data_IF_051642858786
#
_entry.id   IF_051642858786
#
_cell.length_a   1.000
_cell.length_b   1.000
_cell.length_c   1.000
_cell.angle_alpha   90.00
_cell.angle_beta   90.00
_cell.angle_gamma   90.00
#
_symmetry.space_group_name_H-M   'P 1'
#
loop_
_entity.id
_entity.type
_entity.pdbx_description
1 polymer ?
#
# COMPACT_ATOMS: atom_id res chain seq x y z
N UNK A 1 -19.04 65.49 47.51
CA UNK A 1 -18.81 64.78 49.32
C UNK A 1 -18.47 63.57 48.84
N UNK A 2 -16.99 63.14 49.32
CA UNK A 2 -16.55 62.03 49.74
C UNK A 2 -16.21 61.09 48.53
N UNK A 3 -15.01 61.20 48.60
CA UNK A 3 -13.43 60.57 48.48
C UNK A 3 -13.08 59.03 48.64
N UNK A 4 -13.41 58.26 47.94
CA UNK A 4 -11.80 57.23 48.04
C UNK A 4 -11.08 57.22 47.04
N UNK A 5 -10.03 57.48 46.43
CA UNK A 5 -8.73 56.68 47.56
C UNK A 5 -8.19 55.52 46.74
N UNK A 6 -7.52 55.79 45.91
CA UNK A 6 -5.60 54.71 45.61
C UNK A 6 -5.95 53.40 45.87
N UNK A 7 -5.35 52.64 45.35
CA UNK A 7 -3.67 51.97 45.09
C UNK A 7 -3.48 51.47 43.89
N UNK A 8 -2.46 52.03 42.92
CA UNK A 8 -1.14 51.70 42.39
C UNK A 8 -0.51 50.84 43.19
N UNK A 9 -0.19 49.16 42.46
CA UNK A 9 0.93 48.20 42.63
C UNK A 9 1.45 47.80 41.72
N UNK A 10 2.53 48.28 41.76
CA UNK A 10 3.40 47.85 40.35
C UNK A 10 4.38 46.73 41.02
N UNK A 11 4.59 45.55 40.42
CA UNK A 11 5.48 44.17 40.58
C UNK A 11 5.15 43.47 39.62
N UNK A 12 5.84 43.42 38.29
CA UNK A 12 7.66 43.37 38.11
C UNK A 12 7.06 41.52 37.55
N UNK A 13 7.36 41.17 36.47
CA UNK A 13 8.70 40.04 36.22
C UNK A 13 7.32 38.80 36.20
N UNK A 14 7.63 37.95 34.77
CA UNK A 14 8.38 36.99 34.30
C UNK A 14 7.60 36.98 32.80
N UNK A 15 8.77 37.60 31.90
CA UNK A 15 8.34 37.45 30.17
C UNK A 15 9.06 35.72 30.14
N UNK A 16 7.97 34.84 30.34
CA UNK A 16 8.19 33.65 30.04
C UNK A 16 9.14 33.08 28.52
N UNK A 17 9.97 32.36 27.90
CA UNK A 17 10.45 32.42 26.65
C UNK A 17 9.77 31.06 26.45
N UNK A 18 8.50 30.89 25.34
CA UNK A 18 8.29 29.49 24.97
C UNK A 18 9.89 29.01 24.41
N UNK A 19 10.80 29.09 25.29
CA UNK A 19 11.96 28.45 24.59
C UNK A 19 11.82 26.40 24.19
N UNK A 20 11.84 25.77 23.86
CA UNK A 20 11.52 24.43 24.08
C UNK A 20 10.88 23.59 23.59
N UNK A 21 9.86 23.42 22.82
CA UNK A 21 9.71 22.62 21.74
C UNK A 21 11.05 21.48 22.01
N UNK A 22 11.05 20.70 22.82
CA UNK A 22 12.22 19.77 22.29
C UNK A 22 12.02 19.15 21.13
N UNK A 23 13.20 19.23 20.27
CA UNK A 23 13.81 18.79 18.99
C UNK A 23 14.25 17.30 19.54
N UNK A 24 13.34 16.33 20.84
CA UNK A 24 13.84 15.46 20.88
C UNK A 24 13.62 14.48 19.52
N UNK A 25 15.14 14.33 18.72
CA UNK A 25 15.52 13.57 17.57
C UNK A 25 15.47 12.17 18.29
N UNK A 26 14.17 11.56 18.06
CA UNK A 26 13.75 10.52 17.92
C UNK A 26 14.38 9.60 17.56
N UNK A 27 14.46 8.03 17.83
CA UNK A 27 15.69 7.10 17.43
C UNK A 27 15.70 7.47 16.23
N UNK A 28 16.85 7.58 15.02
CA UNK A 28 16.63 7.67 13.93
C UNK A 28 16.25 6.41 13.95
N UNK A 29 15.45 5.88 12.43
CA UNK A 29 14.79 4.84 11.60
C UNK A 29 16.15 4.04 11.58
N UNK A 30 16.08 2.86 12.21
CA UNK A 30 17.54 1.92 11.65
C UNK A 30 16.12 1.69 10.22
N UNK A 31 17.79 1.78 9.50
CA UNK A 31 17.70 1.85 7.92
C UNK A 31 16.39 0.65 7.61
N UNK A 32 15.98 0.96 6.28
CA UNK A 32 14.39 -0.14 5.59
C UNK A 32 15.04 -1.51 5.86
N UNK A 33 14.21 -2.71 6.68
CA UNK A 33 14.59 -3.71 6.69
C UNK A 33 14.81 -4.68 5.27
N UNK A 34 15.59 -5.24 5.49
CA UNK A 34 16.02 -6.15 4.00
C UNK A 34 15.09 -6.48 3.18
N UNK A 35 15.22 -6.39 1.98
CA UNK A 35 14.53 -6.84 1.30
C UNK A 35 13.73 -8.48 1.49
N UNK A 36 12.80 -9.03 1.86
CA UNK A 36 12.57 -10.66 2.04
C UNK A 36 12.51 -11.52 0.46
N UNK A 37 13.07 -10.70 -0.53
CA UNK A 37 13.25 -11.35 -1.49
C UNK A 37 12.02 -12.07 -2.78
N UNK A 38 12.17 -12.76 -3.60
CA UNK A 38 11.32 -13.74 -4.59
C UNK A 38 10.47 -14.55 -3.61
N UNK A 39 11.10 -15.26 -3.13
CA UNK A 39 10.60 -16.46 -1.94
C UNK A 39 8.96 -15.61 -1.12
N UNK A 40 9.20 -14.67 -0.41
CA UNK A 40 8.42 -13.90 0.04
C UNK A 40 7.22 -13.35 -0.49
N UNK A 41 7.23 -12.80 -1.96
CA UNK A 41 6.73 -12.31 -2.76
C UNK A 41 5.64 -13.81 -3.40
N UNK A 42 6.24 -14.81 -3.28
CA UNK A 42 5.78 -16.12 -3.87
C UNK A 42 4.80 -16.29 -2.56
N UNK A 43 4.79 -16.42 -1.39
CA UNK A 43 4.00 -16.69 -0.20
C UNK A 43 2.79 -15.57 0.06
N UNK A 44 3.32 -14.32 -0.35
CA UNK A 44 2.56 -13.55 -0.52
C UNK A 44 0.96 -13.76 -1.57
N UNK A 45 1.50 -14.05 -2.76
CA UNK A 45 0.55 -13.75 -4.09
C UNK A 45 -0.12 -15.39 -3.83
N UNK A 46 0.44 -17.13 -2.91
CA UNK A 46 -0.23 -17.75 -2.90
C UNK A 46 -1.40 -17.48 -1.53
N UNK A 47 -1.55 -17.04 -1.04
CA UNK A 47 -2.29 -16.32 0.21
C UNK A 47 -3.22 -15.05 -0.73
N UNK A 48 -3.02 -14.24 -1.21
CA UNK A 48 -3.97 -13.05 -2.01
C UNK A 48 -4.47 -13.86 -3.27
N UNK A 49 -3.93 -15.43 -3.89
CA UNK A 49 -4.81 -15.79 -4.75
C UNK A 49 -5.41 -16.93 -4.47
N UNK A 50 -5.74 -16.81 -2.78
CA UNK A 50 -6.96 -17.40 -2.09
C UNK A 50 -8.23 -16.75 -2.13
N UNK A 51 -7.81 -15.09 -2.34
CA UNK A 51 -9.23 -14.24 -1.94
C UNK A 51 -10.54 -15.00 -2.71
N UNK A 52 -11.55 -14.12 -2.83
CA UNK A 52 -12.69 -14.77 -3.44
C UNK A 52 -13.04 -13.85 -4.51
N UNK A 53 -11.89 -12.42 -4.61
CA UNK A 53 -11.81 -11.22 -5.15
C UNK A 53 -11.00 -11.87 -6.57
N UNK A 54 -10.15 -12.31 -6.25
CA UNK A 54 -9.38 -13.81 -7.06
C UNK A 54 -10.47 -15.00 -7.22
N UNK A 55 -10.69 -15.30 -7.11
CA UNK A 55 -11.15 -16.87 -7.38
C UNK A 55 -11.88 -17.12 -8.59
N UNK A 56 -13.62 -15.95 -7.68
CA UNK A 56 -14.52 -15.16 -8.64
C UNK A 56 -14.83 -13.84 -8.58
N UNK A 57 -14.19 -13.04 -9.38
CA UNK A 57 -14.24 -12.13 -9.56
C UNK A 57 -15.61 -11.43 -9.77
N UNK A 58 -16.23 -12.38 -10.85
CA UNK A 58 -17.66 -12.01 -11.41
C UNK A 58 -18.83 -12.21 -10.47
N UNK A 59 -18.42 -13.13 -9.52
CA UNK A 59 -20.23 -13.30 -8.84
C UNK A 59 -19.57 -12.00 -7.40
N UNK A 60 -18.62 -11.27 -7.56
CA UNK A 60 -18.24 -10.33 -6.25
C UNK A 60 -19.29 -9.01 -6.74
N UNK A 61 -19.31 -8.29 -5.29
CA UNK A 61 -19.80 -6.86 -5.59
C UNK A 61 -18.14 -5.77 -5.37
N UNK A 62 -18.07 -5.39 -6.44
CA UNK A 62 -16.68 -4.72 -6.08
C UNK A 62 -16.58 -3.75 -5.39
N UNK A 63 -17.16 -3.33 -4.63
CA UNK A 63 -16.74 -1.96 -3.59
C UNK A 63 -16.25 -3.15 -2.00
N UNK A 64 -16.91 -4.50 -2.32
CA UNK A 64 -16.67 -5.82 -1.29
C UNK A 64 -15.05 -5.82 -1.74
N UNK A 65 -14.12 -6.20 -2.51
CA UNK A 65 -12.94 -6.03 -2.79
C UNK A 65 -12.43 -5.08 -2.40
N UNK A 66 -12.14 -4.03 -1.71
CA UNK A 66 -11.52 -2.82 -2.30
C UNK A 66 -10.80 -3.54 -0.70
N UNK A 67 -10.56 -4.52 0.05
CA UNK A 67 -9.40 -4.82 1.13
C UNK A 67 -8.16 -6.07 0.18
N UNK A 68 -9.14 -6.47 -0.43
CA UNK A 68 -8.42 -7.34 -1.90
C UNK A 68 -7.38 -6.33 -2.53
N UNK A 69 -7.39 -5.50 -2.98
CA UNK A 69 -6.78 -4.32 -4.39
C UNK A 69 -6.43 -3.65 -3.05
N UNK A 70 -6.32 -3.34 -1.91
CA UNK A 70 -5.40 -2.68 -1.10
C UNK A 70 -3.76 -3.63 -1.10
N UNK A 71 -4.18 -4.69 -0.63
CA UNK A 71 -2.90 -5.76 -0.06
C UNK A 71 -2.47 -6.14 -1.65
N UNK A 72 -3.06 -5.78 -2.87
CA UNK A 72 -2.26 -6.26 -4.70
C UNK A 72 -1.51 -4.74 -4.41
N UNK A 73 -1.05 -3.72 -3.89
CA UNK A 73 -0.88 -2.38 -3.89
C UNK A 73 0.71 -2.34 -3.76
N UNK A 74 1.39 -2.94 -3.44
CA UNK A 74 3.15 -3.43 -3.45
C UNK A 74 3.51 -4.33 -4.88
N UNK A 75 2.48 -5.34 -5.16
CA UNK A 75 2.84 -6.39 -5.70
C UNK A 75 3.26 -6.03 -6.98
N UNK A 76 2.59 -5.05 -8.02
CA UNK A 76 3.35 -4.34 -9.37
C UNK A 76 4.90 -4.08 -9.23
N UNK A 77 5.44 -2.97 -7.94
CA UNK A 77 6.39 -2.75 -8.33
C UNK A 77 7.36 -3.68 -7.59
N UNK A 78 7.24 -4.66 -6.17
CA UNK A 78 8.04 -5.70 -6.06
C UNK A 78 8.01 -6.61 -7.35
N UNK A 79 7.48 -6.83 -8.29
CA UNK A 79 6.90 -7.91 -9.19
C UNK A 79 8.56 -6.97 -10.35
N UNK A 80 7.83 -5.46 -10.79
CA UNK A 80 8.70 -5.12 -11.44
C UNK A 80 10.66 -5.53 -11.28
N UNK A 81 10.54 -4.93 -9.79
CA UNK A 81 11.79 -4.73 -9.36
C UNK A 81 12.09 -5.98 -9.33
N UNK A 82 11.79 -7.19 -9.03
CA UNK A 82 12.59 -8.60 -8.86
C UNK A 82 12.52 -9.41 -10.63
N UNK A 83 11.96 -8.27 -11.63
CA UNK A 83 12.31 -8.77 -12.76
C UNK A 83 13.10 -8.19 -13.77
N UNK A 84 14.07 -7.35 -12.82
CA UNK A 84 15.47 -6.74 -13.44
C UNK A 84 14.91 -6.86 -15.13
N UNK A 85 16.30 -7.13 -15.53
CA UNK A 85 16.37 -7.68 -17.97
C UNK A 85 15.88 -8.70 -17.49
N UNK A 86 15.84 -9.21 -16.66
CA UNK A 86 16.85 -10.84 -17.48
C UNK A 86 15.11 -11.40 -17.34
N UNK A 87 13.75 -11.08 -16.78
CA UNK A 87 12.46 -11.86 -16.14
C UNK A 87 11.40 -10.64 -16.92
N UNK A 88 11.66 -9.86 -18.51
CA UNK A 88 10.69 -8.79 -18.73
C UNK A 88 9.31 -9.23 -18.81
N UNK A 89 8.94 -10.69 -18.80
CA UNK A 89 7.17 -11.13 -18.76
C UNK A 89 6.92 -10.64 -17.15
N UNK A 90 7.61 -10.99 -16.20
CA UNK A 90 7.37 -10.87 -14.78
C UNK A 90 6.85 -8.96 -14.94
N UNK A 91 7.82 -8.01 -15.32
CA UNK A 91 7.67 -6.71 -15.64
C UNK A 91 6.39 -6.72 -16.12
N UNK A 92 6.03 -7.19 -17.15
CA UNK A 92 4.86 -6.75 -18.30
C UNK A 92 3.55 -7.51 -17.61
N UNK A 93 3.73 -8.83 -16.45
CA UNK A 93 2.59 -9.13 -15.42
C UNK A 93 2.39 -7.81 -14.57
N UNK A 94 3.29 -7.60 -14.04
CA UNK A 94 3.50 -6.14 -12.82
C UNK A 94 3.01 -5.09 -13.29
N UNK A 95 3.02 -4.86 -14.60
CA UNK A 95 2.43 -3.72 -15.26
C UNK A 95 0.93 -3.63 -15.49
N UNK A 96 0.71 -4.95 -16.24
CA UNK A 96 -0.69 -5.27 -16.15
C UNK A 96 -1.50 -5.50 -15.22
N UNK A 97 -1.18 -6.17 -13.86
CA UNK A 97 -1.55 -5.39 -12.79
C UNK A 97 -1.58 -4.23 -12.04
N UNK A 98 -0.77 -3.57 -12.23
CA UNK A 98 -1.11 -1.88 -11.69
C UNK A 98 -1.95 -1.53 -12.79
N UNK A 99 -1.82 -1.58 -13.82
CA UNK A 99 -3.30 -1.27 -14.72
C UNK A 99 -4.59 -1.21 -14.14
N UNK A 100 -4.73 -2.59 -13.81
CA UNK A 100 -5.81 -3.10 -13.19
C UNK A 100 -6.27 -2.45 -11.77
N UNK A 101 -5.14 -2.31 -11.38
CA UNK A 101 -5.11 -1.49 -10.09
C UNK A 101 -5.91 -0.26 -10.12
N UNK A 102 -5.57 0.15 -11.29
CA UNK A 102 -5.83 1.76 -11.47
C UNK A 102 -6.95 1.70 -12.05
N UNK A 103 -7.47 0.84 -13.00
CA UNK A 103 -8.72 1.09 -13.57
C UNK A 103 -10.01 0.65 -12.56
N UNK A 104 -9.58 0.03 -11.39
CA UNK A 104 -10.76 0.06 -10.26
C UNK A 104 -11.14 1.19 -9.46
N UNK A 105 -9.38 2.32 -9.25
CA UNK A 105 -10.16 3.26 -8.78
C UNK A 105 -10.72 3.96 -9.14
N UNK A 106 -10.10 4.54 -10.59
CA UNK A 106 -10.40 5.45 -11.30
C UNK A 106 -11.49 5.25 -11.86
N UNK A 107 -12.62 4.03 -11.87
CA UNK A 107 -13.71 3.46 -12.28
C UNK A 107 -14.61 3.82 -10.87
N UNK A 108 -13.71 4.23 -9.60
CA UNK A 108 -14.52 4.31 -8.58
C UNK A 108 -15.20 3.15 -7.75
N UNK A 109 -14.38 1.77 -7.76
CA UNK A 109 -14.93 0.46 -7.57
C UNK A 109 -15.21 0.28 -5.95
N UNK A 110 -14.56 1.23 -5.82
CA UNK A 110 -14.46 1.29 -4.14
C UNK A 110 -16.15 1.59 -3.30
N UNK A 111 -16.47 2.12 -4.57
CA UNK A 111 -18.16 2.78 -3.88
C UNK A 111 -19.24 3.03 -4.99
N UNK A 112 -18.87 3.51 -5.60
CA UNK A 112 -20.42 3.73 -6.83
C UNK A 112 -19.58 3.93 -8.24
N UNK A 113 -18.79 3.04 -8.86
CA UNK A 113 -18.43 2.85 -10.24
C UNK A 113 -19.35 1.70 -10.62
N UNK A 114 -19.05 2.10 -12.01
CA UNK A 114 -20.15 1.00 -13.22
C UNK A 114 -19.46 -0.36 -12.76
N UNK A 115 -20.73 -1.01 -12.45
CA UNK A 115 -21.21 -2.65 -12.36
C UNK A 115 -19.36 -2.96 -13.62
N UNK A 116 -19.87 -3.34 -14.53
CA UNK A 116 -19.62 -3.49 -15.97
C UNK A 116 -18.19 -3.12 -15.57
N UNK A 117 -17.53 -2.12 -15.63
CA UNK A 117 -16.05 -1.36 -15.77
C UNK A 117 -15.41 -1.73 -14.56
N UNK A 118 -16.22 -2.36 -13.21
CA UNK A 118 -15.56 -2.64 -11.92
C UNK A 118 -15.08 -4.38 -11.78
N UNK A 119 -16.31 -4.99 -12.45
CA UNK A 119 -16.49 -6.43 -12.96
C UNK A 119 -15.11 -6.61 -13.89
N UNK A 120 -14.70 -6.10 -14.62
CA UNK A 120 -13.91 -5.81 -15.72
C UNK A 120 -12.30 -6.04 -14.68
N UNK A 121 -12.23 -4.75 -14.30
CA UNK A 121 -11.00 -4.08 -13.55
C UNK A 121 -10.49 -5.78 -12.64
N UNK A 122 -11.74 -5.70 -12.11
CA UNK A 122 -11.72 -7.70 -11.02
C UNK A 122 -10.95 -8.99 -11.55
N UNK A 123 -11.12 -9.09 -12.73
CA UNK A 123 -11.02 -10.00 -13.74
C UNK A 123 -9.47 -9.69 -14.58
N UNK A 124 -9.53 -8.61 -14.96
CA UNK A 124 -8.35 -8.08 -14.67
C UNK A 124 -6.95 -7.93 -13.99
N UNK A 125 -7.90 -7.86 -12.73
CA UNK A 125 -6.62 -8.10 -11.90
C UNK A 125 -6.04 -9.48 -11.24
N UNK A 126 -7.35 -10.29 -11.52
CA UNK A 126 -7.36 -11.60 -11.30
C UNK A 126 -6.12 -12.42 -12.44
N UNK A 127 -6.53 -12.21 -13.75
CA UNK A 127 -5.45 -12.75 -14.29
C UNK A 127 -4.17 -12.48 -14.51
N UNK A 128 -3.93 -10.73 -14.28
CA UNK A 128 -2.66 -10.36 -13.75
C UNK A 128 -2.09 -10.89 -13.05
N UNK A 129 -2.51 -10.99 -11.90
CA UNK A 129 -2.26 -11.74 -11.04
C UNK A 129 -2.01 -12.84 -10.63
N UNK A 130 -1.97 -14.16 -11.39
CA UNK A 130 -1.78 -15.22 -11.81
C UNK A 130 -0.72 -15.73 -12.99
N UNK A 131 -0.49 -14.02 -13.54
CA UNK A 131 0.50 -13.96 -14.20
C UNK A 131 1.58 -14.08 -13.33
N UNK A 132 1.56 -13.04 -12.63
CA UNK A 132 2.82 -12.34 -11.93
C UNK A 132 2.91 -13.75 -10.87
N UNK A 133 2.35 -14.24 -10.35
CA UNK A 133 2.33 -15.61 -9.61
C UNK A 133 3.26 -16.92 -10.60
N UNK A 134 2.77 -16.88 -11.61
CA UNK A 134 3.33 -18.02 -12.41
C UNK A 134 4.86 -17.79 -12.74
N UNK A 135 4.87 -16.40 -12.98
CA UNK A 135 6.58 -15.72 -13.16
C UNK A 135 7.29 -16.00 -12.00
N UNK A 136 6.66 -15.02 -10.80
CA UNK A 136 7.70 -15.52 -10.12
C UNK A 136 7.66 -17.00 -9.29
N UNK A 137 6.96 -17.87 -9.55
CA UNK A 137 7.34 -19.10 -9.28
C UNK A 137 8.50 -20.15 -10.15
N UNK A 138 9.03 -19.02 -11.39
CA UNK A 138 10.12 -19.31 -12.49
C UNK A 138 11.10 -19.03 -11.75
N UNK A 139 11.02 -17.76 -10.73
CA UNK A 139 12.63 -17.12 -10.28
C UNK A 139 13.47 -18.33 -10.05
N UNK A 140 14.94 -17.93 -9.84
CA UNK A 140 15.93 -19.05 -9.43
C UNK A 140 16.18 -19.48 -7.81
N UNK A 141 15.62 -17.97 -7.43
CA UNK A 141 15.57 -18.03 -5.87
C UNK A 141 14.41 -18.71 -5.23
N UNK A 142 13.45 -18.65 -5.65
CA UNK A 142 12.04 -19.56 -6.00
C UNK A 142 12.11 -21.05 -5.61
N UNK A 143 12.53 -21.69 -7.18
CA UNK A 143 12.65 -23.16 -7.48
C UNK A 143 14.03 -23.54 -6.07
N UNK A 144 15.14 -22.85 -5.77
CA UNK A 144 15.86 -23.38 -5.18
C UNK A 144 15.46 -23.47 -3.35
N UNK A 145 14.85 -22.65 -3.10
CA UNK A 145 14.09 -22.65 -1.86
C UNK A 145 13.13 -23.90 -1.71
N UNK A 146 12.18 -24.61 -2.86
CA UNK A 146 11.31 -25.80 -2.72
C UNK A 146 11.83 -27.11 -3.09
N UNK A 147 13.10 -27.37 -3.25
CA UNK A 147 14.02 -28.73 -3.64
C UNK A 147 14.47 -28.71 -2.20
#
# INVERSE_FOLDING_TARGET
MRTRALLVTAAAVVLLPLSACAREAGPTPKGAAPDPGPGALRVKLEALTMDVCFTDPTEMDPPGCQKYVTQLGTVPGTAQKFAGTEHPELAEAGRALDKAIRGYRDNTCGTQGSADACTEALVDMSTALGQVKAHVSKLPEVTTQSG
#
